data_IF_746343900372
#
_entry.id   IF_746343900372
#
_cell.length_a   1.000
_cell.length_b   1.000
_cell.length_c   1.000
_cell.angle_alpha   90.00
_cell.angle_beta   90.00
_cell.angle_gamma   90.00
#
_symmetry.space_group_name_H-M   'P 1'
#
loop_
_entity.id
_entity.type
_entity.pdbx_description
1 polymer ?
#
# COMPACT_ATOMS: atom_id res chain seq x y z
N UNK A 1 2.14 -2.38 27.79
CA UNK A 1 1.54 -2.09 26.56
C UNK A 1 2.25 -2.54 25.61
N UNK A 2 2.46 -4.02 24.79
CA UNK A 2 3.37 -3.75 23.80
C UNK A 2 3.13 -3.02 22.61
N UNK A 3 4.33 -2.85 22.09
CA UNK A 3 4.30 -1.67 21.50
C UNK A 3 4.60 -2.55 19.78
N UNK A 4 3.67 -2.00 18.84
CA UNK A 4 3.27 -2.30 17.92
C UNK A 4 3.99 -1.38 16.64
N UNK A 5 5.10 -2.47 16.18
CA UNK A 5 6.00 -1.36 15.20
C UNK A 5 5.25 -0.80 14.26
N UNK A 6 4.56 -2.27 13.09
CA UNK A 6 3.75 -1.81 11.69
C UNK A 6 2.71 -2.45 12.33
N UNK A 7 1.46 -1.55 11.79
CA UNK A 7 0.49 -2.37 11.30
C UNK A 7 0.37 -2.68 9.57
N UNK A 8 -0.19 -3.88 9.48
CA UNK A 8 -0.16 -4.24 7.88
C UNK A 8 -1.76 -3.98 7.44
N UNK A 9 -2.45 -3.55 6.52
CA UNK A 9 -3.94 -3.75 6.45
C UNK A 9 -3.86 -4.10 5.55
N UNK A 10 -4.73 -5.08 4.84
CA UNK A 10 -5.22 -6.19 3.77
C UNK A 10 -6.54 -5.88 3.89
N UNK A 11 -6.41 -5.09 2.46
CA UNK A 11 -8.36 -4.95 2.19
C UNK A 11 -8.27 -6.32 1.03
N UNK A 12 -9.58 -6.88 1.84
CA UNK A 12 -9.55 -8.09 0.84
C UNK A 12 -11.29 -7.88 -0.11
N UNK A 13 -11.72 -9.09 -1.13
CA UNK A 13 -12.65 -8.72 -1.57
C UNK A 13 -12.57 -9.61 -2.79
N UNK A 14 -12.98 -10.99 -2.59
CA UNK A 14 -13.15 -12.21 -3.67
C UNK A 14 -11.90 -12.58 -3.71
N UNK A 15 -10.65 -13.03 -2.86
CA UNK A 15 -9.27 -13.08 -3.06
C UNK A 15 -8.92 -14.51 -2.68
N UNK A 16 -9.97 -15.95 -2.00
CA UNK A 16 -9.39 -16.97 -1.56
C UNK A 16 -8.62 -17.58 -2.33
N UNK A 17 -8.52 -17.64 -3.67
CA UNK A 17 -7.28 -18.69 -4.29
C UNK A 17 -5.61 -17.97 -4.18
N UNK A 18 -5.67 -17.17 -3.55
CA UNK A 18 -4.52 -16.09 -3.42
C UNK A 18 -4.08 -15.57 -1.82
N UNK A 19 -5.05 -15.46 -0.93
CA UNK A 19 -5.18 -14.85 0.43
C UNK A 19 -3.89 -16.01 1.16
N UNK A 20 -4.30 -16.78 1.48
CA UNK A 20 -3.22 -17.90 2.32
C UNK A 20 -1.86 -17.45 2.12
N UNK A 21 -1.72 -17.75 0.43
CA UNK A 21 0.16 -17.54 0.11
C UNK A 21 0.42 -15.41 0.71
N UNK A 22 -1.03 -14.82 0.44
CA UNK A 22 -0.42 -13.37 0.35
C UNK A 22 -0.24 -13.19 2.54
N UNK A 23 -1.52 -13.87 3.76
CA UNK A 23 -0.75 -13.59 5.07
C UNK A 23 0.41 -14.22 5.04
N UNK A 24 0.64 -15.45 4.63
CA UNK A 24 1.29 -16.10 4.93
C UNK A 24 3.25 -15.30 4.60
N UNK A 25 2.73 -14.68 3.88
CA UNK A 25 3.93 -14.04 3.20
C UNK A 25 4.30 -13.06 4.26
N UNK A 26 3.13 -12.15 4.57
CA UNK A 26 3.36 -11.29 5.49
C UNK A 26 4.04 -11.62 7.48
N UNK A 27 3.54 -12.92 7.55
CA UNK A 27 3.66 -13.73 8.96
C UNK A 27 5.32 -14.29 9.05
N UNK A 28 5.79 -14.32 7.71
CA UNK A 28 7.02 -15.11 7.48
C UNK A 28 7.97 -13.63 6.98
N UNK A 29 7.94 -12.25 7.94
CA UNK A 29 8.77 -11.61 7.91
C UNK A 29 10.09 -11.49 8.74
N UNK A 30 10.96 -11.20 8.67
CA UNK A 30 12.62 -11.67 8.78
C UNK A 30 12.29 -9.90 10.30
N UNK A 31 11.29 -9.41 10.44
CA UNK A 31 10.87 -8.74 11.47
C UNK A 31 11.58 -8.76 12.76
N UNK A 32 12.89 -8.59 13.49
CA UNK A 32 12.67 -8.43 14.68
C UNK A 32 12.13 -7.96 15.75
N UNK A 33 11.88 -8.89 16.66
CA UNK A 33 11.49 -8.92 17.92
C UNK A 33 11.60 -7.52 18.90
N UNK A 34 13.10 -7.21 18.73
CA UNK A 34 13.91 -5.74 19.41
C UNK A 34 12.98 -4.28 18.68
N UNK A 35 12.37 -4.42 17.42
CA UNK A 35 11.82 -3.24 16.89
C UNK A 35 9.95 -2.96 17.12
N UNK A 36 9.56 -4.17 18.10
CA UNK A 36 8.56 -4.32 18.44
C UNK A 36 7.99 -5.46 17.53
N UNK A 37 6.30 -5.52 17.88
CA UNK A 37 5.39 -6.15 17.23
C UNK A 37 4.92 -5.94 15.62
N UNK A 38 4.64 -7.20 15.14
CA UNK A 38 3.65 -6.27 13.98
C UNK A 38 2.12 -7.05 14.19
N UNK A 39 1.49 -5.99 13.91
CA UNK A 39 -0.06 -6.18 13.78
C UNK A 39 -0.63 -6.60 11.84
N UNK A 40 -1.32 -7.79 11.89
CA UNK A 40 -2.19 -7.79 10.38
C UNK A 40 -3.62 -7.64 10.70
N UNK A 41 -3.82 -6.80 9.97
CA UNK A 41 -5.37 -5.95 9.82
C UNK A 41 -6.01 -6.64 8.47
N UNK A 42 -6.48 -8.10 8.42
CA UNK A 42 -7.23 -8.35 7.36
C UNK A 42 -8.92 -7.63 7.27
N UNK A 43 -9.41 -7.03 6.44
CA UNK A 43 -10.40 -6.16 6.15
C UNK A 43 -11.20 -7.29 5.12
N UNK A 44 -12.32 -7.88 5.27
CA UNK A 44 -13.08 -8.93 4.28
C UNK A 44 -14.23 -7.67 3.99
N UNK A 45 -14.22 -7.07 3.06
CA UNK A 45 -15.40 -6.20 2.42
C UNK A 45 -16.54 -6.53 1.86
N UNK A 46 -16.94 -7.71 2.47
CA UNK A 46 -18.24 -8.54 2.00
C UNK A 46 -17.91 -9.26 0.86
N UNK A 47 -16.61 -10.14 0.77
CA UNK A 47 -16.50 -11.26 0.10
C UNK A 47 -17.31 -12.42 -0.14
N UNK A 48 -17.85 -12.50 -1.33
CA UNK A 48 -18.84 -13.56 -2.04
C UNK A 48 -18.54 -14.64 -1.85
N UNK A 49 -17.20 -15.05 -2.03
CA UNK A 49 -16.22 -16.55 -1.90
C UNK A 49 -15.87 -17.03 -0.27
N UNK A 50 -14.98 -18.23 -1.01
CA UNK A 50 -14.45 -18.38 0.63
C UNK A 50 -13.39 -17.67 1.67
N UNK A 51 -13.40 -15.69 1.12
CA UNK A 51 -12.14 -14.92 1.48
C UNK A 51 -12.68 -15.16 2.92
N UNK A 52 -13.67 -14.35 3.47
CA UNK A 52 -13.83 -14.40 5.33
C UNK A 52 -14.05 -15.25 5.69
N UNK A 53 -14.37 -16.70 5.25
CA UNK A 53 -14.13 -18.07 6.25
C UNK A 53 -12.20 -18.11 6.06
N UNK A 54 -12.02 -17.74 5.25
CA UNK A 54 -10.46 -18.02 5.30
C UNK A 54 -9.90 -17.04 6.32
N UNK A 55 -10.14 -15.87 6.26
CA UNK A 55 -9.85 -14.60 7.11
C UNK A 55 -9.99 -15.48 8.74
N UNK A 56 -10.94 -15.80 8.93
CA UNK A 56 -11.46 -16.42 10.56
C UNK A 56 -10.64 -17.79 10.81
N UNK A 57 -10.03 -18.47 9.59
CA UNK A 57 -9.13 -19.86 10.04
C UNK A 57 -7.80 -19.36 10.55
N UNK A 58 -7.11 -18.16 9.95
CA UNK A 58 -5.90 -17.77 9.90
C UNK A 58 -5.73 -16.86 10.60
N UNK A 59 -6.57 -16.56 11.68
CA UNK A 59 -6.80 -15.28 13.06
C UNK A 59 -6.73 -16.59 14.02
N UNK A 60 -7.23 -17.60 14.13
CA UNK A 60 -7.17 -18.60 14.82
C UNK A 60 -5.84 -19.20 15.02
N UNK A 61 -4.88 -18.97 13.56
CA UNK A 61 -3.45 -19.93 13.94
C UNK A 61 -2.55 -18.79 14.24
N UNK A 62 -2.62 -17.15 14.21
CA UNK A 62 -1.82 -16.51 14.75
C UNK A 62 -2.52 -15.27 15.10
N UNK A 63 -2.04 -14.91 16.42
CA UNK A 63 -2.51 -13.99 17.47
C UNK A 63 -2.32 -12.60 16.67
N UNK A 64 -1.44 -12.00 15.89
CA UNK A 64 -1.16 -11.27 15.29
C UNK A 64 -2.16 -10.93 13.91
N UNK A 65 -3.15 -11.68 14.12
CA UNK A 65 -3.86 -10.99 12.59
C UNK A 65 -5.25 -10.78 13.45
N UNK A 66 -5.92 -9.57 13.49
CA UNK A 66 -7.13 -9.74 13.48
C UNK A 66 -8.42 -8.95 12.13
N UNK A 67 -9.60 -9.69 12.20
CA UNK A 67 -9.99 -9.52 11.12
C UNK A 67 -11.74 -8.83 11.16
N UNK A 68 -12.04 -8.31 10.59
CA UNK A 68 -12.72 -7.13 10.31
C UNK A 68 -13.74 -7.63 9.09
N UNK A 69 -15.22 -7.74 9.08
CA UNK A 69 -16.27 -8.32 8.54
C UNK A 69 -16.95 -7.19 7.85
N UNK A 70 -17.03 -6.88 7.12
CA UNK A 70 -17.76 -5.47 6.66
C UNK A 70 -18.69 -5.43 5.67
N UNK A 71 -19.79 -4.56 5.33
CA UNK A 71 -20.42 -4.71 4.20
C UNK A 71 -19.88 -4.05 3.00
N UNK A 72 -19.82 -4.54 1.90
CA UNK A 72 -18.93 -3.81 0.71
C UNK A 72 -18.85 -2.67 0.31
N UNK A 73 -17.53 -1.99 0.66
CA UNK A 73 -17.65 -0.42 0.75
C UNK A 73 -16.91 0.04 -0.45
N UNK A 74 -16.27 -0.78 -0.63
CA UNK A 74 -14.70 -0.76 -1.97
C UNK A 74 -13.30 -0.79 -1.61
N UNK A 75 -12.70 -0.85 -1.96
CA UNK A 75 -11.07 -0.92 -2.21
C UNK A 75 -10.62 0.07 -0.89
N UNK A 76 -11.63 1.58 -0.95
CA UNK A 76 -11.36 2.46 -0.41
C UNK A 76 -11.59 3.27 1.05
N UNK A 77 -13.00 1.81 1.54
CA UNK A 77 -13.45 1.73 2.38
C UNK A 77 -12.68 0.30 3.48
N UNK A 78 -12.33 -0.37 2.50
CA UNK A 78 -11.68 -1.25 3.52
C UNK A 78 -10.45 -0.73 3.74
N UNK A 79 -9.67 -0.38 3.01
CA UNK A 79 -8.54 0.64 3.64
C UNK A 79 -8.45 1.62 4.96
N UNK A 80 -9.84 2.36 4.71
CA UNK A 80 -10.03 3.15 5.50
C UNK A 80 -10.32 3.14 6.74
N UNK A 81 -10.89 1.59 7.08
CA UNK A 81 -11.35 0.80 7.95
C UNK A 81 -9.94 0.51 8.75
N UNK A 82 -9.16 -0.23 7.81
CA UNK A 82 -7.78 -0.37 8.45
C UNK A 82 -6.96 0.56 8.93
N UNK A 83 -6.82 1.74 8.71
CA UNK A 83 -6.49 2.85 8.73
C UNK A 83 -6.86 3.64 10.25
N UNK A 84 -8.14 3.61 10.55
CA UNK A 84 -9.01 3.57 11.85
C UNK A 84 -8.65 2.74 13.10
N UNK A 85 -8.29 1.35 12.63
CA UNK A 85 -7.86 0.39 13.32
C UNK A 85 -6.45 0.46 14.31
N UNK A 86 -5.59 1.00 12.76
CA UNK A 86 -4.25 0.53 12.96
C UNK A 86 -3.69 1.58 14.06
N UNK A 87 -3.33 0.73 14.90
CA UNK A 87 -2.07 0.93 16.24
C UNK A 87 -0.50 0.95 16.26
N UNK A 88 -0.17 0.58 14.70
CA UNK A 88 1.40 0.55 14.78
C UNK A 88 2.02 2.19 14.56
N UNK A 89 3.49 2.23 14.84
CA UNK A 89 3.73 3.46 14.42
C UNK A 89 4.27 3.59 12.96
N UNK A 90 3.71 2.40 12.32
CA UNK A 90 4.10 2.77 10.58
C UNK A 90 2.79 1.54 10.02
N UNK A 91 2.34 2.25 9.27
CA UNK A 91 1.38 1.71 8.42
C UNK A 91 2.25 0.86 6.80
N UNK A 92 1.42 -0.32 6.44
CA UNK A 92 1.71 -1.27 5.51
C UNK A 92 0.67 -1.01 4.76
N UNK A 93 0.34 -0.68 3.71
CA UNK A 93 -0.83 -1.70 2.57
C UNK A 93 -0.19 -2.71 1.94
N UNK A 94 -0.92 -4.06 1.63
CA UNK A 94 -0.71 -4.79 1.55
C UNK A 94 -2.44 -5.58 0.22
N UNK A 95 -1.80 -6.03 -0.69
CA UNK A 95 -2.82 -5.89 -1.80
C UNK A 95 -3.12 -8.10 -1.73
N UNK A 96 -4.62 -8.31 -1.61
CA UNK A 96 -4.72 -9.43 -0.84
C UNK A 96 -4.74 -10.45 -2.00
N UNK A 97 -3.88 -10.41 -3.51
CA UNK A 97 -3.87 -10.90 -4.14
C UNK A 97 -2.22 -11.18 -4.41
N UNK A 98 -1.43 -10.25 -3.51
CA UNK A 98 0.52 -10.14 -3.47
C UNK A 98 1.01 -10.46 -2.47
N UNK A 99 2.37 -11.26 -2.89
CA UNK A 99 2.95 -11.40 -1.83
C UNK A 99 4.14 -10.23 -1.50
N UNK A 100 4.77 -10.48 -0.30
CA UNK A 100 6.27 -9.86 0.27
C UNK A 100 7.25 -10.47 0.27
N UNK A 101 8.27 -9.75 -0.07
CA UNK A 101 9.79 -10.72 0.43
C UNK A 101 9.70 -10.63 1.69
N UNK A 102 10.68 -11.76 2.69
CA UNK A 102 11.36 -12.03 3.64
C UNK A 102 11.50 -10.60 4.67
N UNK A 103 11.92 -10.21 3.36
CA UNK A 103 13.13 -8.13 3.66
C UNK A 103 11.74 -7.09 4.24
N UNK A 104 10.84 -7.32 3.68
CA UNK A 104 10.12 -5.90 2.92
C UNK A 104 9.90 -4.93 4.36
N UNK A 105 9.11 -6.02 5.40
CA UNK A 105 8.88 -4.65 6.51
C UNK A 105 10.49 -4.40 7.52
N UNK A 106 11.39 -5.39 7.55
CA UNK A 106 12.53 -5.13 7.59
C UNK A 106 13.28 -3.77 7.40
N UNK A 107 13.67 -4.12 6.28
CA UNK A 107 14.54 -2.81 5.08
C UNK A 107 13.30 -1.92 5.01
N UNK A 108 12.32 -1.69 5.00
CA UNK A 108 11.49 -0.59 4.74
C UNK A 108 11.49 0.35 6.19
N UNK A 109 11.31 -0.65 7.33
CA UNK A 109 11.42 -0.06 8.79
C UNK A 109 12.44 0.70 9.15
N UNK A 110 14.52 -0.12 8.77
CA UNK A 110 15.44 0.55 9.26
C UNK A 110 15.35 1.36 8.45
N UNK A 111 14.96 1.51 6.84
CA UNK A 111 15.34 2.60 6.17
C UNK A 111 14.60 3.69 6.56
N UNK A 112 13.38 3.95 7.17
CA UNK A 112 12.63 5.27 8.06
C UNK A 112 13.25 5.70 9.18
N UNK A 113 13.80 4.58 9.77
CA UNK A 113 14.13 4.86 11.71
C UNK A 113 16.11 5.54 11.45
N UNK A 114 16.51 5.21 9.94
CA UNK A 114 18.10 5.62 9.80
C UNK A 114 18.00 7.31 9.48
N UNK A 115 17.00 6.90 8.81
CA UNK A 115 16.66 8.59 7.75
C UNK A 115 15.72 9.16 8.95
N UNK A 116 15.36 9.11 9.47
CA UNK A 116 14.01 9.75 10.10
C UNK A 116 13.02 9.97 9.36
N UNK A 117 12.75 9.16 8.45
CA UNK A 117 11.76 9.16 7.31
C UNK A 117 10.20 8.91 7.49
N UNK A 118 9.48 9.65 6.76
CA UNK A 118 8.04 9.51 7.49
C UNK A 118 7.45 8.69 5.86
N UNK A 119 8.44 8.05 5.06
CA UNK A 119 8.01 7.18 3.98
C UNK A 119 9.14 6.33 3.76
N UNK A 120 8.81 4.72 3.78
CA UNK A 120 10.36 4.16 2.84
C UNK A 120 9.18 3.71 1.43
N UNK A 121 9.63 3.43 0.18
CA UNK A 121 9.05 2.63 -0.93
C UNK A 121 10.66 1.39 -1.38
N UNK A 122 9.80 1.07 -1.63
CA UNK A 122 10.68 -0.23 -2.58
C UNK A 122 10.49 -0.40 -3.26
N UNK A 123 11.38 -1.43 -4.34
CA UNK A 123 11.37 -1.58 -5.86
C UNK A 123 10.15 -2.79 -6.10
N UNK A 124 9.84 -3.72 -7.33
CA UNK A 124 8.45 -4.22 -7.23
C UNK A 124 9.15 -5.12 -8.39
N UNK A 125 8.46 -6.49 -8.24
CA UNK A 125 8.92 -7.42 -9.44
C UNK A 125 6.94 -7.75 -9.64
N UNK A 126 6.84 -7.88 -11.38
CA UNK A 126 5.44 -8.44 -11.67
C UNK A 126 5.68 -9.79 -11.76
N UNK A 127 4.79 -10.43 -11.40
CA UNK A 127 4.47 -11.45 -11.45
C UNK A 127 3.29 -12.28 -12.02
N UNK A 128 3.50 -13.55 -12.64
CA UNK A 128 2.24 -14.10 -13.12
C UNK A 128 1.19 -14.62 -12.10
N UNK A 129 0.55 -15.13 -12.31
CA UNK A 129 -0.48 -15.99 -11.32
C UNK A 129 -0.33 -17.07 -10.74
N UNK A 130 1.33 -17.63 -11.43
CA UNK A 130 1.94 -18.87 -10.63
C UNK A 130 2.90 -18.03 -9.94
N UNK A 131 3.17 -16.96 -9.37
CA UNK A 131 4.49 -16.48 -8.99
C UNK A 131 6.02 -16.17 -9.83
N UNK A 132 5.58 -16.68 -11.04
CA UNK A 132 6.94 -16.57 -12.06
C UNK A 132 6.98 -15.10 -12.73
N UNK A 133 8.39 -14.82 -12.88
CA UNK A 133 8.79 -13.16 -12.76
C UNK A 133 8.04 -13.37 -14.69
N UNK A 134 7.34 -11.65 -14.52
CA UNK A 134 6.65 -11.51 -16.01
C UNK A 134 8.07 -10.95 -16.53
N UNK A 135 8.58 -11.75 -18.31
CA UNK A 135 9.84 -11.09 -19.23
C UNK A 135 9.59 -9.77 -19.30
N UNK A 136 8.22 -9.26 -19.03
CA UNK A 136 8.37 -7.45 -19.84
C UNK A 136 7.27 -7.18 -18.46
N UNK A 137 7.99 -6.48 -17.63
CA UNK A 137 7.46 -6.00 -16.03
C UNK A 137 6.59 -4.40 -16.57
N UNK A 138 5.60 -4.57 -16.08
CA UNK A 138 4.42 -3.51 -16.09
C UNK A 138 4.82 -2.35 -15.14
N UNK A 139 5.10 -2.20 -13.93
CA UNK A 139 6.45 -1.53 -13.06
C UNK A 139 7.38 -1.11 -13.39
N UNK A 140 7.76 0.36 -14.25
CA UNK A 140 9.43 0.12 -14.35
C UNK A 140 9.85 0.18 -12.74
N UNK A 141 10.86 0.36 -11.95
CA UNK A 141 11.81 1.10 -10.93
C UNK A 141 11.86 2.45 -11.20
N UNK A 142 11.57 2.98 -10.09
CA UNK A 142 11.90 4.63 -9.55
C UNK A 142 13.81 4.73 -10.39
N UNK A 143 14.36 5.11 -11.31
CA UNK A 143 15.75 5.73 -11.52
C UNK A 143 16.16 5.91 -9.90
N UNK A 144 15.45 6.34 -9.18
CA UNK A 144 16.43 7.54 -7.80
C UNK A 144 16.30 6.84 -6.53
N UNK A 145 17.41 6.33 -6.25
CA UNK A 145 17.59 6.17 -4.98
C UNK A 145 17.81 6.70 -4.26
N UNK A 146 17.79 6.76 -2.69
CA UNK A 146 18.17 7.94 -1.76
C UNK A 146 17.14 8.49 -1.23
N UNK A 147 17.28 9.63 -0.56
CA UNK A 147 16.16 10.57 0.69
C UNK A 147 15.95 11.15 -0.11
N UNK A 148 14.85 11.94 -0.19
CA UNK A 148 14.44 13.20 -1.11
C UNK A 148 13.01 13.11 0.04
N UNK A 149 13.26 15.24 -0.33
CA UNK A 149 11.89 15.33 -0.16
C UNK A 149 10.67 15.12 -0.66
N UNK A 150 9.58 15.06 0.18
CA UNK A 150 8.42 14.53 -0.68
C UNK A 150 7.56 15.28 -1.78
N UNK A 151 7.82 16.90 -1.62
CA UNK A 151 7.52 17.39 -2.25
C UNK A 151 8.50 17.68 -3.55
N UNK A 152 9.59 17.12 -3.76
CA UNK A 152 11.12 17.02 -5.14
C UNK A 152 10.02 16.17 -5.97
N UNK A 153 9.25 14.80 -5.14
CA UNK A 153 9.19 13.35 -5.86
C UNK A 153 7.54 14.08 -6.64
N UNK A 154 6.74 14.94 -6.07
CA UNK A 154 5.68 15.31 -6.84
C UNK A 154 5.65 15.22 -8.53
N UNK A 155 6.86 15.70 -9.04
CA UNK A 155 7.00 16.00 -10.35
C UNK A 155 7.02 14.79 -11.15
N UNK A 156 6.97 13.44 -10.44
CA UNK A 156 7.56 12.06 -11.21
C UNK A 156 6.34 11.56 -11.00
N UNK A 157 5.03 12.24 -10.53
CA UNK A 157 3.61 11.07 -10.70
C UNK A 157 3.33 11.30 -12.09
N UNK A 158 3.94 12.11 -12.72
CA UNK A 158 3.20 12.38 -14.16
C UNK A 158 4.17 11.76 -15.09
N UNK A 159 5.56 11.15 -14.35
CA UNK A 159 6.18 10.47 -15.89
C UNK A 159 6.03 8.89 -15.96
N UNK A 160 6.29 8.61 -17.36
CA UNK A 160 5.56 7.42 -17.21
C UNK A 160 5.59 6.35 -16.87
N UNK A 161 6.21 6.14 -15.42
CA UNK A 161 6.64 5.24 -14.10
C UNK A 161 6.06 5.88 -12.79
N UNK A 162 4.79 7.25 -13.23
CA UNK A 162 4.63 7.60 -11.96
C UNK A 162 3.63 6.74 -11.08
N UNK A 163 3.23 5.91 -11.39
CA UNK A 163 2.24 4.81 -11.14
C UNK A 163 2.96 4.26 -9.62
N UNK A 164 3.99 3.96 -9.99
CA UNK A 164 5.22 3.28 -9.04
C UNK A 164 5.09 4.28 -7.60
N UNK A 165 5.13 5.67 -7.87
CA UNK A 165 4.71 6.57 -6.29
C UNK A 165 3.43 6.69 -6.17
N UNK A 166 2.65 6.72 -6.81
CA UNK A 166 1.07 6.65 -6.53
C UNK A 166 0.16 5.36 -5.72
N UNK A 167 0.80 4.54 -6.32
CA UNK A 167 0.37 3.26 -5.51
C UNK A 167 0.29 2.88 -3.83
N UNK A 168 -0.60 2.06 -3.60
CA UNK A 168 -0.30 2.24 -1.89
C UNK A 168 0.59 1.08 -1.48
N UNK A 169 0.82 0.27 -2.30
CA UNK A 169 1.31 -0.98 -1.50
C UNK A 169 2.67 -1.29 -1.33
N UNK A 170 3.73 -0.47 -1.96
CA UNK A 170 4.76 -0.60 -2.11
C UNK A 170 5.47 -0.03 -1.20
N UNK A 171 5.00 0.60 -0.23
CA UNK A 171 5.46 1.75 0.87
C UNK A 171 5.51 0.83 2.31
N UNK A 172 6.02 2.27 3.30
CA UNK A 172 5.87 2.15 4.06
C UNK A 172 5.64 3.62 4.66
N UNK A 173 4.51 3.57 5.53
CA UNK A 173 4.30 5.00 5.93
C UNK A 173 4.06 5.24 7.74
N UNK A 174 4.71 6.29 7.91
CA UNK A 174 4.73 6.28 9.54
C UNK A 174 3.54 6.99 9.99
N UNK A 175 3.00 6.54 10.86
CA UNK A 175 1.23 6.66 10.80
C UNK A 175 0.70 7.79 11.00
N UNK A 176 1.42 8.86 11.43
CA UNK A 176 1.20 10.41 11.48
C UNK A 176 0.82 10.84 10.01
N UNK A 177 1.36 10.48 8.81
CA UNK A 177 0.56 10.83 7.78
C UNK A 177 -0.75 10.65 7.35
N UNK A 178 -1.01 9.59 7.81
CA UNK A 178 -2.56 9.63 7.83
C UNK A 178 -3.72 10.26 8.73
N UNK A 179 -3.25 11.26 9.99
CA UNK A 179 -3.63 12.00 10.63
C UNK A 179 -4.83 12.53 9.79
N UNK A 180 -6.07 12.86 9.97
CA UNK A 180 -6.94 13.29 9.10
C UNK A 180 -6.86 13.42 7.44
N UNK A 181 -6.47 11.96 7.26
CA UNK A 181 -6.33 11.88 5.48
C UNK A 181 -6.87 10.10 5.52
N UNK A 182 -8.16 10.36 4.56
CA UNK A 182 -9.16 9.20 4.43
C UNK A 182 -8.82 8.51 2.72
N UNK A 183 -9.09 7.32 2.02
CA UNK A 183 -9.01 7.40 0.75
C UNK A 183 -10.43 7.86 0.42
N UNK A 184 -11.04 8.64 -0.70
CA UNK A 184 -12.16 8.77 -1.37
C UNK A 184 -12.92 7.44 -1.24
N UNK A 185 -13.98 7.51 -0.77
CA UNK A 185 -14.78 6.16 -1.42
C UNK A 185 -15.56 6.44 -2.70
N UNK A 186 -16.23 5.38 -3.13
CA UNK A 186 -16.74 5.45 -4.43
C UNK A 186 -15.96 5.63 -5.35
N UNK A 187 -14.61 6.07 -5.59
CA UNK A 187 -13.58 6.15 -6.46
C UNK A 187 -12.98 5.01 -7.05
N UNK A 188 -12.12 4.92 -8.21
CA UNK A 188 -11.48 4.11 -8.71
C UNK A 188 -9.70 4.86 -8.77
N UNK A 189 -9.13 3.77 -8.84
CA UNK A 189 -8.00 4.91 -8.66
C UNK A 189 -7.63 5.48 -7.43
N UNK A 190 -8.09 5.15 -6.01
CA UNK A 190 -8.38 5.84 -4.94
C UNK A 190 -7.03 6.59 -4.37
N UNK A 191 -6.18 5.64 -4.66
CA UNK A 191 -4.73 5.88 -4.48
C UNK A 191 -4.10 7.37 -4.90
N UNK A 192 -4.16 7.54 -6.50
CA UNK A 192 -3.73 8.67 -6.95
C UNK A 192 -4.39 10.00 -6.58
N UNK A 193 -5.75 10.37 -5.49
CA UNK A 193 -6.34 11.48 -4.80
C UNK A 193 -5.61 11.38 -3.58
N UNK A 194 -4.78 10.29 -3.09
CA UNK A 194 -4.50 11.11 -1.52
C UNK A 194 -2.65 11.07 -1.76
N UNK A 195 -1.88 10.41 -2.86
CA UNK A 195 -0.89 10.32 -2.73
C UNK A 195 -0.51 11.27 -2.58
N UNK A 196 -0.44 13.08 -3.09
CA UNK A 196 0.02 14.05 -3.47
C UNK A 196 0.01 14.69 -2.27
N UNK A 197 -1.10 14.54 -1.25
CA UNK A 197 -0.97 14.63 -0.29
C UNK A 197 -0.01 14.01 0.82
N UNK A 198 -0.02 12.54 0.70
CA UNK A 198 0.67 12.03 1.65
C UNK A 198 1.87 12.12 1.53
N UNK A 199 2.93 12.76 0.16
CA UNK A 199 4.18 12.88 -0.16
C UNK A 199 4.15 14.57 0.41
N UNK A 200 3.35 15.33 0.21
CA UNK A 200 3.05 16.80 0.46
C UNK A 200 3.82 16.82 2.11
N UNK A 201 3.28 15.96 2.89
CA UNK A 201 3.42 15.66 4.15
C UNK A 201 4.57 14.85 4.84
N UNK A 202 5.25 14.88 4.00
CA UNK A 202 6.57 14.01 3.99
C UNK A 202 7.89 14.44 3.86
N UNK A 203 8.58 15.07 4.77
CA UNK A 203 9.39 16.03 4.41
C UNK A 203 10.91 14.88 4.10
N UNK A 204 10.92 13.96 4.47
CA UNK A 204 11.81 13.01 4.09
C UNK A 204 10.83 11.07 3.45
N UNK A 205 11.26 10.83 2.47
CA UNK A 205 11.01 9.87 1.87
C UNK A 205 12.63 8.91 1.18
N UNK A 206 12.29 7.85 1.60
CA UNK A 206 13.30 7.16 0.94
C UNK A 206 12.84 6.44 0.21
N UNK A 207 13.76 6.08 -0.99
CA UNK A 207 13.31 5.50 -2.10
C UNK A 207 14.71 3.85 -2.21
N UNK A 208 13.82 2.79 -2.02
CA UNK A 208 15.35 1.74 -1.76
C UNK A 208 15.26 1.00 -3.21
N UNK A 209 16.54 0.39 -4.01
CA UNK A 209 16.54 -0.49 -4.84
C UNK A 209 15.90 -1.94 -5.09
N UNK A 210 16.16 -2.02 -3.61
CA UNK A 210 15.57 -3.29 -3.33
C UNK A 210 14.11 -3.84 -4.00
N UNK A 211 14.02 -5.04 -4.33
CA UNK A 211 12.93 -5.34 -4.62
C UNK A 211 12.22 -6.26 -3.53
N UNK A 212 11.25 -6.16 -2.97
CA UNK A 212 10.80 -6.32 -1.70
C UNK A 212 9.31 -6.66 -1.76
N UNK A 213 8.68 -6.04 -2.79
CA UNK A 213 7.17 -6.79 -3.14
C UNK A 213 7.26 -7.03 -4.84
N UNK A 214 6.07 -8.14 -4.86
CA UNK A 214 5.97 -8.96 -5.50
C UNK A 214 4.47 -8.66 -6.18
N UNK A 215 4.08 -7.84 -7.24
CA UNK A 215 2.99 -7.71 -7.47
C UNK A 215 2.51 -9.15 -8.79
N UNK A 216 1.34 -9.23 -8.60
CA UNK A 216 0.81 -10.30 -9.32
C UNK A 216 -0.29 -10.53 -10.43
N UNK A 217 0.03 -10.39 -11.93
CA UNK A 217 -0.91 -10.26 -12.62
C UNK A 217 -2.04 -11.21 -12.64
N UNK A 218 -3.05 -11.20 -12.46
CA UNK A 218 -4.22 -11.94 -12.63
C UNK A 218 -5.01 -11.78 -13.96
N UNK A 219 -5.71 -12.53 -14.27
CA UNK A 219 -6.83 -12.41 -15.04
C UNK A 219 -8.18 -12.06 -14.72
N UNK A 220 -8.79 -10.45 -14.93
CA UNK A 220 -9.55 -10.20 -14.09
C UNK A 220 -9.15 -8.78 -12.80
N UNK A 221 -7.78 -8.70 -13.22
CA UNK A 221 -7.35 -7.21 -12.12
C UNK A 221 -7.89 -5.90 -13.04
N UNK A 222 -8.34 -5.29 -12.23
CA UNK A 222 -8.35 -3.60 -12.62
C UNK A 222 -7.53 -2.75 -13.66
N UNK A 223 -6.46 -2.86 -13.20
CA UNK A 223 -5.55 -2.50 -14.35
C UNK A 223 -5.67 -3.55 -15.65
N UNK A 224 -6.34 -4.24 -16.29
CA UNK A 224 -6.67 -4.99 -17.40
C UNK A 224 -7.97 -4.78 -18.19
N UNK A 225 -8.62 -4.35 -17.28
CA UNK A 225 -10.33 -4.14 -18.04
C UNK A 225 -10.38 -3.31 -18.72
N UNK A 226 -10.51 -3.21 -20.18
CA UNK A 226 -10.38 -2.44 -21.72
C UNK A 226 -11.36 -1.50 -20.88
N UNK A 227 -10.84 -0.03 -21.56
CA UNK A 227 -11.77 1.16 -21.56
C UNK A 227 -13.33 1.57 -20.64
N UNK A 228 -13.13 1.40 -19.67
CA UNK A 228 -14.09 1.52 -18.55
C UNK A 228 -13.88 3.20 -18.40
N UNK A 229 -15.43 4.38 -18.76
CA UNK A 229 -15.11 5.59 -18.08
C UNK A 229 -14.88 5.73 -16.37
N UNK A 230 -15.08 5.09 -15.53
CA UNK A 230 -14.26 4.94 -14.75
C UNK A 230 -12.91 5.36 -14.78
N UNK A 231 -11.99 5.22 -16.27
CA UNK A 231 -10.61 5.23 -16.24
C UNK A 231 -10.68 6.82 -16.03
N UNK A 232 -11.69 7.61 -16.27
CA UNK A 232 -11.62 9.31 -16.34
C UNK A 232 -11.54 9.86 -15.42
N UNK A 233 -11.94 8.86 -14.27
CA UNK A 233 -11.42 9.59 -12.39
C UNK A 233 -9.68 9.78 -12.49
N UNK A 234 -8.82 8.68 -13.09
CA UNK A 234 -7.21 9.32 -12.94
C UNK A 234 -7.05 10.77 -13.51
N UNK A 235 -7.96 11.21 -14.61
CA UNK A 235 -8.08 12.66 -15.02
C UNK A 235 -8.42 13.70 -14.00
N UNK A 236 -9.61 12.84 -13.07
CA UNK A 236 -10.07 13.84 -12.37
C UNK A 236 -9.25 14.10 -11.01
N UNK A 237 -8.22 13.21 -10.31
CA UNK A 237 -7.74 12.56 -9.61
C UNK A 237 -6.25 13.28 -9.93
N UNK A 238 -5.85 13.78 -11.27
CA UNK A 238 -4.57 14.58 -11.72
C UNK A 238 -5.31 16.21 -11.47
N UNK A 239 -6.54 16.27 -11.76
CA UNK A 239 -7.04 17.86 -11.57
C UNK A 239 -7.05 18.19 -9.75
N UNK A 240 -7.17 17.31 -9.14
CA UNK A 240 -7.50 17.44 -8.08
C UNK A 240 -5.96 17.65 -7.69
N UNK A 241 -5.12 16.63 -7.69
CA UNK A 241 -3.58 16.79 -7.27
C UNK A 241 -3.14 18.42 -7.51
N UNK A 242 -3.55 18.61 -9.20
CA UNK A 242 -2.84 20.51 -9.57
C UNK A 242 -2.83 21.13 -8.92
N UNK A 243 -4.81 21.06 -8.88
CA UNK A 243 -5.62 22.06 -7.82
C UNK A 243 -5.05 22.30 -6.61
N UNK A 244 -4.71 21.38 -6.04
CA UNK A 244 -4.00 21.03 -4.61
C UNK A 244 -2.55 21.87 -4.34
N UNK A 245 -1.93 21.70 -5.42
CA UNK A 245 -0.30 22.09 -5.62
C UNK A 245 -0.21 23.38 -6.04
N UNK A 246 -1.10 24.08 -6.90
CA UNK A 246 -1.42 25.76 -7.09
C UNK A 246 -2.05 26.15 -5.79
N UNK A 247 -2.69 25.93 -4.85
CA UNK A 247 -3.45 26.31 -3.64
C UNK A 247 -1.84 26.52 -2.38
N UNK A 248 -1.50 25.62 -2.17
CA UNK A 248 -0.16 25.40 -2.10
C UNK A 248 0.87 26.21 -2.12
N UNK A 249 1.19 26.43 -3.21
CA UNK A 249 2.42 27.36 -3.72
C UNK A 249 2.16 28.61 -3.93
N UNK A 250 0.82 28.68 -3.48
CA UNK A 250 0.37 30.90 -3.13
C UNK A 250 0.16 30.99 -1.92
N UNK A 251 0.42 29.91 -0.72
CA UNK A 251 0.26 30.09 0.79
C UNK A 251 1.98 30.27 1.31
N UNK A 252 2.63 29.72 0.60
CA UNK A 252 4.09 29.44 0.68
C UNK A 252 5.08 31.04 0.20
N UNK A 253 4.36 32.02 -0.12
CA UNK A 253 4.87 33.55 -0.76
C UNK A 253 4.28 34.91 0.41
#
# INVERSE_FOLDING_TARGET
MEHIAVSVIVPIYNAEPWLEECVQSILDQDFPASYGTIEVLLIDDGATDGSGALCDRLAKRDNRIKVVHQENQGLSGARNTGIDMARGRYYAFIDSDDVVRPAYLKKMYEACEAHDAYMAICAVEDVQENGKPLPEPVFTPPTQEGVFRGKDLLNDFYAPNGTYYTVAWNKLYRAEVWKLLHYPEGRLHEDDFVAHRLFWRCDKVVCLPDVLYNYRLRSGSIMRTSLNPARLTRWTAWLTGTAFMSRTARTVR
#
